data_IF_382346448147
#
_entry.id   IF_382346448147
#
_cell.length_a   1.000
_cell.length_b   1.000
_cell.length_c   1.000
_cell.angle_alpha   90.00
_cell.angle_beta   90.00
_cell.angle_gamma   90.00
#
_symmetry.space_group_name_H-M   'P 1'
#
loop_
_entity.id
_entity.type
_entity.pdbx_description
1 polymer ?
#
# COMPACT_ATOMS: atom_id res chain seq x y z
N UNK A 1 27.14 24.59 -3.47
CA UNK A 1 26.58 25.70 -3.03
C UNK A 1 25.52 25.26 -3.80
N UNK A 2 24.29 24.64 -3.74
CA UNK A 2 23.46 24.01 -4.93
C UNK A 2 21.84 25.18 -4.37
N UNK A 3 21.44 25.56 -5.64
CA UNK A 3 20.45 26.39 -5.07
C UNK A 3 19.16 25.80 -5.29
N UNK A 4 19.30 25.59 -3.46
CA UNK A 4 17.52 25.09 -3.15
C UNK A 4 16.39 26.04 -3.38
N UNK A 5 16.13 26.64 -4.56
CA UNK A 5 14.98 27.13 -5.69
C UNK A 5 13.76 26.35 -5.65
N UNK A 6 13.73 25.00 -5.23
CA UNK A 6 12.87 24.09 -6.09
C UNK A 6 11.57 24.21 -5.31
N UNK A 7 10.63 24.23 -6.29
CA UNK A 7 8.90 24.34 -5.33
C UNK A 7 8.49 23.24 -4.94
N UNK A 8 8.49 23.37 -3.64
CA UNK A 8 8.08 22.50 -2.53
C UNK A 8 7.04 21.78 -2.97
N UNK A 9 6.25 20.33 -2.77
CA UNK A 9 5.13 20.13 -2.98
C UNK A 9 4.89 18.87 -1.63
N UNK A 10 3.47 19.52 -0.63
CA UNK A 10 3.18 18.74 0.00
C UNK A 10 2.04 17.58 0.09
N UNK A 11 1.83 16.52 0.74
CA UNK A 11 0.11 15.73 1.07
C UNK A 11 -0.02 15.84 2.16
N UNK A 12 -1.16 16.73 2.63
CA UNK A 12 -1.83 16.27 4.13
C UNK A 12 -2.90 15.52 4.15
N UNK A 13 -2.64 14.86 4.65
CA UNK A 13 -4.64 13.61 4.74
C UNK A 13 -4.54 13.68 6.08
N UNK A 14 -6.33 13.98 5.93
CA UNK A 14 -6.86 14.04 7.25
C UNK A 14 -6.73 12.96 8.25
N UNK A 15 -6.16 11.92 8.29
CA UNK A 15 -5.94 11.20 9.06
C UNK A 15 -4.17 11.21 9.39
N UNK A 16 -4.25 11.26 10.83
CA UNK A 16 -2.64 11.28 10.95
C UNK A 16 -1.84 9.71 11.03
N UNK A 17 -2.51 8.86 11.05
CA UNK A 17 -2.33 7.75 11.65
C UNK A 17 -2.05 7.02 9.64
N UNK A 18 -2.91 7.66 8.95
CA UNK A 18 -2.42 7.36 7.31
C UNK A 18 -3.18 5.71 7.34
N UNK A 19 -3.79 5.32 8.19
CA UNK A 19 -4.40 3.94 8.06
C UNK A 19 -5.79 3.95 8.02
N UNK A 20 -6.32 3.05 6.65
CA UNK A 20 -7.66 3.09 6.26
C UNK A 20 -8.24 2.47 6.00
N UNK A 21 -9.50 1.32 5.57
CA UNK A 21 -9.83 0.47 5.26
C UNK A 21 -10.47 0.28 3.74
N UNK A 22 -10.65 -0.62 3.43
CA UNK A 22 -11.14 -0.87 1.74
C UNK A 22 -12.78 -0.35 2.02
N UNK A 23 -13.09 0.38 0.65
CA UNK A 23 -14.37 0.94 0.73
C UNK A 23 -14.34 2.54 1.77
N UNK A 24 -13.27 2.92 2.19
CA UNK A 24 -13.47 4.33 2.82
C UNK A 24 -12.67 5.35 1.57
N UNK A 25 -12.76 6.18 2.22
CA UNK A 25 -12.47 7.87 1.11
C UNK A 25 -11.14 8.07 1.44
N UNK A 26 -10.33 8.40 1.11
CA UNK A 26 -9.09 8.70 1.36
C UNK A 26 -8.86 10.58 1.21
N UNK A 27 -8.99 11.33 2.19
CA UNK A 27 -9.12 12.94 1.74
C UNK A 27 -8.31 13.25 2.43
N UNK A 28 -7.94 14.76 2.07
CA UNK A 28 -6.98 15.52 2.32
C UNK A 28 -6.10 16.90 1.23
N UNK A 29 -5.54 17.65 1.55
CA UNK A 29 -5.02 18.53 0.91
C UNK A 29 -3.64 18.63 0.40
N UNK A 30 -4.09 18.80 -0.88
CA UNK A 30 -2.10 19.43 -2.22
C UNK A 30 -1.71 20.69 -1.35
N UNK A 31 -0.52 20.75 -1.10
CA UNK A 31 -0.16 22.14 -1.36
C UNK A 31 1.31 22.34 -1.97
N UNK A 32 1.64 23.09 -2.79
CA UNK A 32 2.33 23.54 -3.75
C UNK A 32 2.89 24.87 -2.93
N UNK A 33 4.10 25.37 -2.87
CA UNK A 33 4.97 26.47 -2.44
C UNK A 33 5.59 26.44 -3.96
N UNK A 34 5.04 27.68 -4.40
CA UNK A 34 6.15 27.35 -6.06
C UNK A 34 6.98 28.88 -5.50
N UNK A 35 8.49 28.08 -5.82
CA UNK A 35 9.39 29.24 -5.96
C UNK A 35 9.93 29.88 -6.99
N UNK A 36 9.35 29.25 -8.45
CA UNK A 36 9.68 29.77 -9.49
C UNK A 36 8.52 30.50 -10.14
N UNK A 37 9.26 31.64 -11.02
CA UNK A 37 8.41 32.70 -11.12
C UNK A 37 7.20 32.49 -12.27
N UNK A 38 7.69 31.34 -13.46
CA UNK A 38 6.37 30.79 -14.29
C UNK A 38 6.55 29.12 -13.94
N UNK A 39 6.17 28.60 -13.27
CA UNK A 39 5.90 27.20 -13.14
C UNK A 39 4.84 26.55 -13.87
N UNK A 40 5.44 26.63 -15.89
CA UNK A 40 4.41 25.89 -16.64
C UNK A 40 3.88 24.33 -16.71
N UNK A 41 2.53 24.33 -16.61
CA UNK A 41 2.38 22.88 -15.58
C UNK A 41 0.98 22.46 -17.50
N UNK A 42 0.80 20.89 -17.68
CA UNK A 42 -0.08 20.66 -18.47
C UNK A 42 -1.20 20.43 -17.76
N UNK A 43 -0.59 19.58 -16.25
CA UNK A 43 -1.57 18.79 -15.45
C UNK A 43 -1.05 18.84 -14.13
N UNK A 44 -2.08 19.31 -13.33
CA UNK A 44 -1.08 19.07 -11.75
C UNK A 44 -2.37 17.78 -11.36
N UNK A 45 -2.23 16.61 -10.75
CA UNK A 45 -2.64 15.87 -10.25
C UNK A 45 -2.41 14.53 -9.05
N UNK A 46 -3.53 14.03 -8.99
CA UNK A 46 -3.06 13.30 -7.80
C UNK A 46 -3.50 11.44 -7.97
N UNK A 47 -2.68 10.88 -8.07
CA UNK A 47 -3.11 9.40 -7.98
C UNK A 47 -3.13 8.72 -6.56
N UNK A 48 -3.62 7.61 -6.46
CA UNK A 48 -3.84 7.11 -5.29
C UNK A 48 -3.37 5.33 -6.08
N UNK A 49 -2.37 4.59 -5.97
CA UNK A 49 -1.68 3.61 -6.36
C UNK A 49 -1.63 2.65 -5.49
N UNK A 50 -1.90 1.30 -5.95
CA UNK A 50 -1.39 0.22 -4.99
C UNK A 50 -0.62 -0.70 -5.97
N UNK A 51 0.44 -1.19 -5.35
CA UNK A 51 1.82 -1.80 -6.20
C UNK A 51 2.15 -3.48 -4.93
N UNK A 52 2.13 -4.41 -6.13
CA UNK A 52 2.65 -5.61 -5.58
C UNK A 52 4.19 -5.38 -5.61
N UNK A 53 4.89 -5.70 -4.96
CA UNK A 53 6.56 -5.98 -5.47
C UNK A 53 7.38 -6.82 -4.91
N UNK A 54 7.84 -7.97 -5.42
CA UNK A 54 8.58 -9.32 -5.31
C UNK A 54 9.36 -9.55 -6.20
N UNK A 55 10.71 -10.24 -5.66
CA UNK A 55 11.94 -10.40 -5.95
C UNK A 55 12.12 -11.77 -6.52
N UNK A 56 12.95 -12.18 -7.68
CA UNK A 56 12.68 -13.67 -8.62
C UNK A 56 14.66 -13.09 -8.33
N UNK A 57 15.20 -14.83 -7.53
CA UNK A 57 16.27 -14.95 -8.16
C UNK A 57 16.49 -16.16 -8.66
N UNK A 58 17.09 -16.16 -9.91
CA UNK A 58 17.86 -16.74 -10.95
C UNK A 58 19.22 -17.27 -10.57
N UNK A 59 19.23 -19.09 -10.29
CA UNK A 59 20.22 -19.50 -10.02
C UNK A 59 20.96 -19.63 -11.74
N UNK A 60 22.29 -19.64 -11.61
CA UNK A 60 22.88 -19.88 -12.66
C UNK A 60 24.07 -21.06 -12.70
N UNK A 61 24.14 -22.19 -13.20
CA UNK A 61 25.42 -23.67 -13.55
C UNK A 61 26.09 -23.17 -13.91
N UNK A 62 27.23 -23.16 -13.20
CA UNK A 62 28.65 -22.65 -13.73
C UNK A 62 29.54 -23.90 -14.53
N UNK A 63 28.62 -24.59 -14.92
CA UNK A 63 29.09 -25.89 -16.07
C UNK A 63 30.03 -26.81 -14.93
N UNK A 64 30.31 -26.63 -13.87
CA UNK A 64 31.46 -27.54 -13.16
C UNK A 64 30.39 -27.94 -11.64
N UNK A 65 29.02 -28.33 -12.16
CA UNK A 65 28.12 -28.70 -10.71
C UNK A 65 27.90 -27.78 -9.87
N UNK A 66 28.55 -26.47 -9.97
CA UNK A 66 28.07 -25.26 -8.74
C UNK A 66 26.68 -24.55 -9.40
N UNK A 67 26.36 -23.94 -7.82
CA UNK A 67 24.94 -22.84 -8.50
C UNK A 67 25.67 -21.88 -7.70
N UNK A 68 25.89 -20.44 -8.83
CA UNK A 68 26.19 -19.39 -8.58
C UNK A 68 24.94 -18.49 -8.19
N UNK A 69 24.75 -17.61 -7.32
CA UNK A 69 24.01 -17.15 -6.88
C UNK A 69 23.78 -15.75 -7.48
N UNK A 70 23.03 -15.43 -8.56
CA UNK A 70 22.94 -14.05 -8.75
C UNK A 70 22.26 -13.34 -8.21
N UNK A 71 22.04 -11.73 -8.26
CA UNK A 71 21.64 -10.63 -7.28
C UNK A 71 20.01 -10.56 -8.06
N UNK A 72 19.46 -10.27 -6.75
CA UNK A 72 17.77 -10.75 -6.93
C UNK A 72 17.12 -9.63 -7.91
N UNK A 73 16.38 -9.62 -8.51
CA UNK A 73 15.76 -8.89 -9.15
C UNK A 73 14.64 -8.92 -9.07
N UNK A 74 14.17 -7.36 -9.18
CA UNK A 74 12.94 -6.56 -8.21
C UNK A 74 11.98 -6.11 -9.11
N UNK A 75 10.83 -6.50 -8.99
CA UNK A 75 9.68 -6.83 -9.58
C UNK A 75 8.42 -5.74 -9.08
N UNK A 76 7.73 -4.37 -9.53
CA UNK A 76 6.74 -3.99 -8.75
C UNK A 76 5.38 -4.06 -10.21
N UNK A 77 4.62 -4.52 -9.93
CA UNK A 77 3.41 -4.54 -10.32
C UNK A 77 2.19 -3.68 -9.35
N UNK A 78 1.46 -2.79 -10.42
CA UNK A 78 0.94 -1.90 -10.46
C UNK A 78 -0.79 -2.55 -10.26
N UNK A 79 -1.48 -2.87 -9.42
CA UNK A 79 -2.73 -3.80 -9.32
C UNK A 79 -4.31 -2.82 -9.11
N UNK A 80 -3.76 -1.34 -8.55
CA UNK A 80 -4.72 -0.48 -8.45
C UNK A 80 -3.96 0.85 -8.73
N UNK A 81 -4.71 1.47 -8.95
CA UNK A 81 -5.05 3.25 -9.65
C UNK A 81 -6.27 3.97 -9.80
N UNK A 82 -5.93 5.04 -9.52
CA UNK A 82 -6.91 6.03 -9.27
C UNK A 82 -6.38 7.51 -9.37
N UNK A 83 -6.56 8.29 -10.43
CA UNK A 83 -6.37 9.08 -10.37
C UNK A 83 -7.27 10.55 -11.00
N UNK A 84 -6.53 11.61 -9.73
CA UNK A 84 -7.77 12.92 -9.71
C UNK A 84 -7.03 13.81 -10.15
N UNK A 85 -7.65 14.79 -11.25
CA UNK A 85 -7.35 15.83 -11.68
C UNK A 85 -7.28 17.12 -10.86
N UNK A 86 -6.14 17.49 -10.06
CA UNK A 86 -6.28 19.14 -9.28
C UNK A 86 -6.48 19.85 -9.82
N UNK A 87 -5.66 20.03 -11.52
CA UNK A 87 -5.83 21.51 -11.86
C UNK A 87 -5.21 21.19 -13.06
N UNK A 88 -6.51 21.47 -13.97
CA UNK A 88 -6.16 21.34 -15.59
C UNK A 88 -6.06 22.96 -16.26
N UNK A 89 -5.48 23.16 -17.66
CA UNK A 89 -6.18 24.16 -18.24
C UNK A 89 -7.41 23.96 -19.03
N UNK A 90 -8.02 25.26 -19.44
CA UNK A 90 -9.04 25.06 -20.16
C UNK A 90 -8.78 24.49 -21.36
N UNK A 91 -9.87 24.53 -22.23
CA UNK A 91 -9.51 24.12 -23.95
C UNK A 91 -9.28 24.28 -24.81
N UNK A 92 -8.64 26.02 -24.37
CA UNK A 92 -8.52 26.97 -25.21
C UNK A 92 -7.01 27.26 -24.98
N UNK A 93 -6.36 26.94 -23.54
CA UNK A 93 -5.16 26.99 -23.18
C UNK A 93 -4.26 25.40 -23.09
N UNK A 94 -3.49 25.52 -23.81
CA UNK A 94 -2.59 24.53 -23.68
C UNK A 94 -1.47 23.56 -22.13
N UNK A 95 -1.34 25.11 -21.41
CA UNK A 95 -0.97 25.09 -20.20
C UNK A 95 -1.65 25.77 -19.50
N UNK A 96 -1.00 25.84 -17.91
CA UNK A 96 -1.10 26.33 -17.11
C UNK A 96 -0.02 27.06 -16.27
N UNK A 97 0.17 28.84 -15.57
CA UNK A 97 1.41 29.09 -15.64
C UNK A 97 0.86 29.71 -14.19
N UNK A 98 1.34 28.77 -13.29
CA UNK A 98 1.77 29.06 -11.75
C UNK A 98 2.61 30.30 -11.38
N UNK A 99 2.09 31.33 -10.93
CA UNK A 99 3.42 32.40 -10.58
C UNK A 99 3.70 31.90 -9.26
N UNK A 100 4.90 32.81 -8.66
CA UNK A 100 5.64 32.75 -7.70
C UNK A 100 4.47 32.77 -6.12
N UNK A 101 3.97 31.77 -5.07
CA UNK A 101 3.03 31.72 -4.57
C UNK A 101 2.79 30.54 -4.13
N UNK A 102 2.01 30.67 -2.83
CA UNK A 102 1.37 28.67 -2.23
C UNK A 102 -0.14 28.80 -3.24
N UNK A 103 -0.23 27.36 -3.65
CA UNK A 103 -1.15 27.05 -3.69
C UNK A 103 -1.79 25.79 -2.99
N UNK A 104 -3.36 25.43 -3.42
CA UNK A 104 -3.84 24.70 -2.67
C UNK A 104 -5.05 23.86 -3.35
N UNK A 105 -5.61 22.39 -3.42
CA UNK A 105 -6.16 21.65 -3.74
C UNK A 105 -6.86 20.63 -2.72
N UNK A 106 -7.79 20.20 -2.88
CA UNK A 106 -8.23 19.43 -1.97
C UNK A 106 -8.27 18.09 -2.91
N UNK A 107 -8.50 17.32 -2.19
CA UNK A 107 -8.29 16.09 -3.00
C UNK A 107 -9.39 14.75 -2.17
N UNK A 108 -10.38 14.07 -3.16
CA UNK A 108 -11.11 13.09 -2.14
C UNK A 108 -11.28 11.80 -3.57
N UNK A 109 -10.64 10.44 -2.78
CA UNK A 109 -10.35 9.19 -3.79
C UNK A 109 -10.75 8.22 -2.81
N UNK A 110 -11.82 7.47 -3.49
CA UNK A 110 -12.46 6.18 -2.51
C UNK A 110 -11.61 5.34 -2.81
N UNK A 111 -11.21 4.61 -1.97
CA UNK A 111 -10.75 3.27 -2.17
C UNK A 111 -12.11 2.24 -2.36
N UNK A 112 -11.37 1.04 -3.45
CA UNK A 112 -12.83 -0.04 -3.38
C UNK A 112 -12.53 -0.82 -2.63
N UNK A 113 -13.62 -1.47 -2.48
CA UNK A 113 -13.93 -2.90 -1.46
C UNK A 113 -13.08 -3.83 -2.00
N UNK A 114 -12.72 -4.82 -1.05
CA UNK A 114 -11.48 -6.15 -1.03
C UNK A 114 -10.10 -6.07 -1.56
N UNK A 115 -9.58 -4.60 -1.24
CA UNK A 115 -8.30 -4.28 -1.54
C UNK A 115 -7.39 -5.20 -0.58
N UNK A 116 -6.20 -5.76 -1.17
CA UNK A 116 -5.19 -6.37 -0.27
C UNK A 116 -5.13 -5.41 0.83
N UNK A 117 -4.65 -6.06 2.18
CA UNK A 117 -3.80 -5.73 3.19
C UNK A 117 -2.54 -5.08 2.44
N UNK A 118 -1.98 -4.19 3.53
CA UNK A 118 -1.07 -3.56 3.16
C UNK A 118 0.25 -4.77 4.16
N UNK A 119 1.45 -5.26 3.30
CA UNK A 119 2.41 -5.82 3.76
C UNK A 119 3.67 -5.57 3.61
N UNK A 120 4.55 -6.00 4.96
CA UNK A 120 5.85 -5.19 5.21
C UNK A 120 5.84 -3.51 4.67
N UNK A 121 6.88 -2.94 5.04
CA UNK A 121 7.46 -1.50 4.76
C UNK A 121 7.59 -1.31 3.71
N UNK A 122 7.25 -0.06 2.96
CA UNK A 122 8.02 0.24 1.44
C UNK A 122 9.36 -0.22 1.67
N UNK A 123 9.04 -0.96 0.01
CA UNK A 123 10.99 -1.50 -0.14
C UNK A 123 11.16 -2.54 -0.17
N UNK A 124 10.45 -3.08 0.66
CA UNK A 124 11.03 -4.50 1.45
C UNK A 124 10.35 -5.25 1.05
N UNK A 125 10.92 -5.96 0.31
CA UNK A 125 10.33 -7.21 -0.37
C UNK A 125 10.01 -8.45 0.05
N UNK A 126 9.28 -9.50 -0.28
CA UNK A 126 7.96 -9.00 -0.64
C UNK A 126 6.92 -7.88 -0.02
N UNK A 127 6.53 -7.02 -0.63
CA UNK A 127 5.30 -6.09 -0.11
C UNK A 127 4.43 -5.89 -1.09
N UNK A 128 3.11 -5.18 -0.37
CA UNK A 128 2.36 -4.76 -0.94
C UNK A 128 1.82 -3.11 -0.32
N UNK A 129 1.98 -2.71 -1.22
CA UNK A 129 2.18 -0.94 -0.73
C UNK A 129 0.88 -0.20 -1.13
N UNK A 130 0.65 0.79 -0.93
CA UNK A 130 -0.25 2.07 -1.41
C UNK A 130 0.49 3.27 -0.72
N UNK A 131 -0.07 4.25 -1.69
CA UNK A 131 0.62 5.34 -1.84
C UNK A 131 -0.08 6.59 -2.90
N UNK A 132 -0.52 7.77 -2.02
CA UNK A 132 -0.60 9.03 -2.85
C UNK A 132 0.80 9.30 -3.69
N UNK A 133 0.96 9.73 -4.68
CA UNK A 133 1.63 10.47 -5.40
C UNK A 133 0.61 11.79 -6.40
N UNK A 134 1.51 12.62 -5.70
CA UNK A 134 1.16 14.06 -6.36
C UNK A 134 2.58 14.43 -7.92
N UNK A 135 1.91 14.74 -8.72
CA UNK A 135 2.70 14.67 -10.05
C UNK A 135 2.39 16.45 -10.40
N UNK A 136 3.17 16.87 -10.70
CA UNK A 136 2.98 18.10 -11.47
C UNK A 136 3.48 18.00 -12.78
N UNK A 137 3.11 17.68 -14.12
CA UNK A 137 3.46 17.54 -15.21
C UNK A 137 3.42 18.72 -15.80
N UNK A 138 5.09 18.68 -16.03
CA UNK A 138 5.84 19.75 -17.45
C UNK A 138 5.66 19.65 -18.42
N UNK A 139 6.04 20.75 -19.17
CA UNK A 139 6.05 20.35 -20.75
C UNK A 139 7.65 19.06 -20.91
N UNK A 140 7.05 18.76 -22.48
CA UNK A 140 8.37 17.57 -22.59
C UNK A 140 9.73 17.51 -22.49
N UNK A 141 10.05 18.79 -22.76
CA UNK A 141 11.94 19.14 -22.07
C UNK A 141 12.10 19.21 -21.03
N UNK A 142 11.50 19.28 -19.51
CA UNK A 142 11.56 19.35 -18.08
C UNK A 142 11.17 17.83 -17.75
N UNK A 143 11.70 17.18 -16.80
CA UNK A 143 11.48 16.48 -15.78
C UNK A 143 10.23 16.87 -14.44
N UNK A 144 8.99 15.35 -14.75
CA UNK A 144 7.95 16.13 -13.61
C UNK A 144 8.52 16.08 -12.11
N UNK A 145 7.98 16.96 -11.30
CA UNK A 145 8.32 17.14 -10.13
C UNK A 145 7.01 15.84 -9.22
N UNK A 146 7.47 15.31 -8.49
CA UNK A 146 6.65 13.87 -8.45
C UNK A 146 7.05 13.92 -6.70
N UNK A 147 5.77 13.70 -5.98
CA UNK A 147 6.11 13.75 -4.52
C UNK A 147 5.16 12.63 -3.87
N UNK A 148 5.54 11.12 -3.10
CA UNK A 148 5.00 10.04 -2.83
C UNK A 148 4.80 10.22 -1.20
N UNK A 149 3.38 9.95 -0.36
CA UNK A 149 3.20 9.48 0.86
C UNK A 149 2.66 8.34 0.82
N UNK A 150 2.84 7.44 1.70
CA UNK A 150 2.69 6.20 1.64
C UNK A 150 1.45 6.06 2.73
N UNK A 151 0.22 5.24 2.40
CA UNK A 151 -0.77 4.99 2.78
C UNK A 151 -0.45 3.66 3.89
N UNK A 152 -1.26 2.88 4.82
CA UNK A 152 -2.03 1.75 5.06
C UNK A 152 -3.20 1.58 4.56
N UNK A 153 -3.55 0.08 4.00
CA UNK A 153 -4.93 0.33 3.90
C UNK A 153 -4.70 -1.56 3.96
N UNK A 154 -6.22 -1.93 5.12
CA UNK A 154 -6.41 -2.88 5.14
C UNK A 154 -7.77 -3.41 4.56
N UNK A 155 -8.27 -5.13 4.74
CA UNK A 155 -9.37 -5.14 4.35
C UNK A 155 -10.14 -4.80 5.44
N UNK A 156 -11.85 -4.59 4.78
CA UNK A 156 -12.96 -4.68 5.84
C UNK A 156 -13.75 -5.74 6.05
N UNK A 157 -13.11 -6.66 7.02
CA UNK A 157 -14.04 -8.31 6.88
C UNK A 157 -14.72 -8.22 7.92
N UNK A 158 -15.69 -8.56 7.65
CA UNK A 158 -17.16 -8.36 8.45
C UNK A 158 -17.28 -9.71 8.30
N UNK A 159 -16.83 -10.10 9.31
CA UNK A 159 -17.25 -11.98 9.89
C UNK A 159 -18.69 -12.31 10.08
N UNK A 160 -19.62 -11.76 10.44
CA UNK A 160 -20.95 -11.58 10.59
C UNK A 160 -21.72 -12.52 8.58
N UNK A 161 -20.89 -11.74 7.84
CA UNK A 161 -21.14 -12.54 6.53
C UNK A 161 -20.68 -14.05 6.10
N UNK A 162 -19.83 -14.19 7.34
CA UNK A 162 -19.32 -16.00 7.00
C UNK A 162 -19.59 -16.24 8.32
N UNK A 163 -20.78 -16.99 8.70
CA UNK A 163 -21.29 -17.54 9.36
C UNK A 163 -19.86 -18.88 10.42
N UNK A 164 -19.28 -19.58 9.09
CA UNK A 164 -18.06 -20.22 9.43
C UNK A 164 -16.88 -20.03 10.58
N UNK A 165 -16.97 -18.44 10.18
CA UNK A 165 -16.09 -17.95 11.18
C UNK A 165 -16.30 -17.90 12.98
N UNK A 166 -17.23 -18.36 12.69
CA UNK A 166 -18.03 -17.95 14.15
C UNK A 166 -18.69 -19.28 14.74
N UNK A 167 -18.35 -20.73 14.04
CA UNK A 167 -18.86 -21.90 14.69
C UNK A 167 -17.02 -22.04 15.40
N UNK A 168 -17.66 -23.22 16.55
CA UNK A 168 -16.49 -24.12 17.11
C UNK A 168 -15.66 -24.72 15.97
N UNK A 169 -14.27 -24.58 16.26
CA UNK A 169 -13.25 -25.46 15.39
C UNK A 169 -12.61 -26.37 16.52
N UNK A 170 -12.22 -27.51 15.64
CA UNK A 170 -11.02 -28.85 16.31
C UNK A 170 -10.08 -28.91 15.27
N UNK A 171 -8.97 -28.75 15.92
CA UNK A 171 -7.27 -28.81 15.17
C UNK A 171 -7.21 -30.20 16.08
N UNK A 172 -6.98 -31.33 15.21
CA UNK A 172 -6.34 -32.36 15.66
C UNK A 172 -4.90 -33.18 15.27
N UNK A 173 -3.59 -33.41 16.46
CA UNK A 173 -2.61 -33.49 15.51
C UNK A 173 -1.76 -34.82 16.68
N UNK A 174 -1.58 -35.69 15.36
CA UNK A 174 -1.01 -36.90 15.91
C UNK A 174 0.38 -37.09 15.68
N UNK A 175 1.40 -37.60 16.94
CA UNK A 175 2.65 -37.62 16.25
C UNK A 175 3.12 -39.40 15.83
N UNK A 176 4.04 -39.72 15.39
CA UNK A 176 4.72 -40.79 15.70
C UNK A 176 5.00 -41.78 16.92
N UNK A 177 4.43 -40.85 17.81
CA UNK A 177 4.79 -41.52 19.45
C UNK A 177 3.40 -41.65 19.80
N UNK A 178 2.58 -42.17 19.34
CA UNK A 178 1.60 -42.17 19.54
C UNK A 178 0.70 -40.85 20.78
N UNK A 179 1.45 -39.61 20.60
CA UNK A 179 1.18 -38.56 21.54
C UNK A 179 -0.33 -37.79 20.67
N UNK A 180 -1.06 -37.69 21.18
CA UNK A 180 -2.54 -37.15 20.73
C UNK A 180 -2.97 -35.62 21.06
N UNK A 181 -3.30 -34.52 20.26
CA UNK A 181 -3.27 -32.82 20.71
C UNK A 181 -4.38 -32.90 20.25
N UNK A 182 -5.88 -32.31 20.79
CA UNK A 182 -6.91 -31.64 20.40
C UNK A 182 -7.02 -30.69 21.17
N UNK A 183 -6.97 -29.44 20.29
CA UNK A 183 -7.51 -28.07 20.76
C UNK A 183 -8.63 -28.03 20.02
N UNK A 184 -9.81 -27.18 20.87
CA UNK A 184 -11.06 -26.61 20.70
C UNK A 184 -10.98 -25.44 20.55
N UNK A 185 -11.20 -24.33 19.50
CA UNK A 185 -11.50 -23.35 19.86
C UNK A 185 -13.13 -22.91 19.93
N UNK A 186 -13.64 -22.04 20.66
CA UNK A 186 -14.65 -21.28 20.54
C UNK A 186 -15.66 -21.08 18.82
N UNK A 187 -14.77 -20.59 18.48
CA UNK A 187 -14.77 -20.00 16.90
C UNK A 187 -13.39 -19.96 16.19
N UNK A 188 -13.75 -19.88 14.90
CA UNK A 188 -12.87 -20.15 14.47
C UNK A 188 -12.18 -18.78 13.41
N UNK A 189 -13.15 -17.30 13.58
CA UNK A 189 -12.88 -16.08 13.64
C UNK A 189 -12.60 -14.98 14.94
N UNK A 190 -11.58 -13.84 14.91
CA UNK A 190 -11.57 -13.60 16.00
C UNK A 190 -11.19 -11.97 15.49
N UNK A 191 -11.83 -10.56 16.19
CA UNK A 191 -11.60 -9.03 16.07
C UNK A 191 -10.28 -9.02 16.62
N UNK A 192 -9.62 -8.14 16.07
CA UNK A 192 -8.37 -6.95 16.80
C UNK A 192 -8.51 -6.96 18.34
N UNK A 193 -8.05 -7.39 19.27
CA UNK A 193 -8.71 -6.97 20.28
C UNK A 193 -9.17 -8.16 20.92
N UNK A 194 -9.49 -8.98 20.50
CA UNK A 194 -10.16 -10.44 21.08
C UNK A 194 -10.02 -11.16 22.17
N UNK A 195 -10.24 -11.58 23.02
CA UNK A 195 -9.94 -12.99 23.65
C UNK A 195 -9.93 -14.19 22.91
N UNK A 196 -8.63 -15.02 22.65
CA UNK A 196 -8.97 -16.28 21.78
C UNK A 196 -8.99 -17.26 23.14
N UNK A 197 -10.06 -18.11 23.39
CA UNK A 197 -10.73 -18.94 24.55
C UNK A 197 -9.93 -20.33 23.89
N UNK A 198 -9.35 -21.25 23.86
CA UNK A 198 -9.13 -23.06 23.45
C UNK A 198 -9.25 -23.73 24.90
N UNK A 199 -9.39 -24.56 24.13
CA UNK A 199 -9.19 -25.64 25.28
C UNK A 199 -8.52 -27.29 24.59
N UNK A 200 -7.13 -27.31 25.44
CA UNK A 200 -5.98 -28.22 25.08
C UNK A 200 -6.26 -29.63 25.67
N UNK A 201 -6.47 -30.83 24.88
CA UNK A 201 -6.20 -32.42 25.47
C UNK A 201 -5.53 -32.80 24.85
N UNK A 202 -4.46 -33.15 25.89
CA UNK A 202 -3.59 -34.15 25.38
C UNK A 202 -3.47 -35.33 25.81
N UNK A 203 -3.57 -36.27 24.85
CA UNK A 203 -3.19 -37.75 25.68
C UNK A 203 -1.95 -38.25 25.01
N UNK A 204 -1.00 -38.58 26.41
CA UNK A 204 0.12 -39.07 25.84
C UNK A 204 0.12 -40.48 26.47
N UNK A 205 -0.67 -41.71 26.23
CA UNK A 205 -0.21 -43.58 26.50
C UNK A 205 0.82 -43.88 26.64
N UNK A 206 1.83 -43.60 26.95
CA UNK A 206 3.10 -43.55 27.74
C UNK A 206 3.45 -43.14 28.85
N UNK A 207 2.89 -44.07 30.15
CA UNK A 207 3.73 -43.44 31.20
C UNK A 207 4.74 -44.03 31.40
#
# INVERSE_FOLDING_TARGET
MGNDNSSAITIDVDRNDLLYYSGETVSGIVRLNNTEENLETHELYINLIGEIGYTITQSVSNGKGGILPRNPYYYKIQFYHKKVSLSRPSITQQEFIYDRGRYTWLFQIPLIDNLPPTINQPDTFPCVQYFLQVVIDKSWYTSNIKYKKYLTVHPRVNLLENPQCLLPSIFKFENRKDIKLKATFNKLGYVSGEKIQFTLEIQNPRK
#
